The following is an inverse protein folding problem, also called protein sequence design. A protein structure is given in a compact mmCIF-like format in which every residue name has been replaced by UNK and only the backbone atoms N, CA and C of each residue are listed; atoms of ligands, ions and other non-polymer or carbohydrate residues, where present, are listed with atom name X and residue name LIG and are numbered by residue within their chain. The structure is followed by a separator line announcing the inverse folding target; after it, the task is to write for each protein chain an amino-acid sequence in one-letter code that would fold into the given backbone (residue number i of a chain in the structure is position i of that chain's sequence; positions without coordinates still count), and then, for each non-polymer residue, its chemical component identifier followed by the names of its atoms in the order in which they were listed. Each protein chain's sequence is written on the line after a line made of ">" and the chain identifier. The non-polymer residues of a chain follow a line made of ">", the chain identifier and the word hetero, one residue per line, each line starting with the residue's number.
data_IF_135746237113
#
_entry.id   IF_135746237113
#
_cell.length_a   1.000
_cell.length_b   1.000
_cell.length_c   1.000
_cell.angle_alpha   90.00
_cell.angle_beta   90.00
_cell.angle_gamma   90.00
#
_symmetry.space_group_name_H-M   'P 1'
#
loop_
_entity.id
_entity.type
_entity.pdbx_description
1 polymer ?
#
# COMPACT_ATOMS: atom_id res chain seq x y z
N UNK A 1 -14.31 -26.38 -38.13
CA UNK A 1 -14.07 -24.44 -37.57
C UNK A 1 -12.87 -24.37 -36.64
N UNK A 2 -11.76 -24.12 -36.36
CA UNK A 2 -10.95 -24.53 -35.08
C UNK A 2 -11.11 -23.07 -34.42
N UNK A 3 -11.33 -23.80 -32.72
CA UNK A 3 -11.42 -22.60 -32.21
C UNK A 3 -10.21 -22.19 -31.38
N UNK A 4 -9.12 -20.62 -31.48
CA UNK A 4 -8.14 -20.44 -31.37
C UNK A 4 -7.85 -20.43 -29.50
N UNK A 5 -7.38 -20.73 -28.60
CA UNK A 5 -6.89 -20.31 -27.49
C UNK A 5 -7.30 -19.11 -27.20
N UNK A 6 -6.86 -17.94 -28.32
CA UNK A 6 -7.04 -16.39 -27.33
C UNK A 6 -8.99 -16.45 -27.53
N UNK A 7 -9.33 -16.68 -28.43
CA UNK A 7 -11.20 -16.72 -28.94
C UNK A 7 -11.63 -17.46 -27.63
N UNK A 8 -11.07 -18.74 -26.85
CA UNK A 8 -11.88 -19.21 -25.77
C UNK A 8 -11.16 -18.33 -24.60
N UNK A 9 -10.26 -17.17 -24.05
CA UNK A 9 -9.59 -16.82 -22.88
C UNK A 9 -10.65 -15.33 -23.18
N UNK A 10 -10.94 -15.01 -24.47
CA UNK A 10 -11.80 -13.96 -24.33
C UNK A 10 -13.01 -13.97 -24.03
N UNK A 11 -13.90 -15.30 -24.46
CA UNK A 11 -15.12 -15.68 -23.88
C UNK A 11 -15.53 -16.01 -22.09
N UNK A 12 -13.99 -16.14 -21.47
CA UNK A 12 -13.99 -16.52 -20.41
C UNK A 12 -15.11 -15.48 -19.38
N UNK A 13 -15.92 -16.00 -18.69
CA UNK A 13 -16.06 -14.79 -17.78
C UNK A 13 -15.29 -14.66 -16.84
N UNK A 14 -15.34 -13.46 -16.16
CA UNK A 14 -14.17 -12.98 -15.37
C UNK A 14 -14.21 -13.79 -14.13
N UNK A 15 -14.97 -14.79 -13.66
CA UNK A 15 -14.86 -15.62 -12.89
C UNK A 15 -13.89 -17.10 -13.10
N UNK A 16 -14.32 -17.28 -14.38
CA UNK A 16 -13.77 -18.28 -14.88
C UNK A 16 -12.17 -18.20 -15.58
N UNK A 17 -11.69 -16.60 -15.58
CA UNK A 17 -10.63 -16.14 -15.85
C UNK A 17 -10.18 -15.95 -14.55
N UNK A 18 -10.16 -15.38 -13.33
CA UNK A 18 -9.93 -15.80 -11.73
C UNK A 18 -9.31 -17.06 -11.81
N UNK A 19 -10.57 -18.13 -11.99
CA UNK A 19 -10.00 -19.73 -11.96
C UNK A 19 -8.95 -19.92 -11.92
N UNK A 20 -8.64 -19.64 -13.34
CA UNK A 20 -7.98 -19.73 -14.56
C UNK A 20 -6.42 -19.37 -13.51
N UNK A 21 -6.49 -18.48 -13.46
CA UNK A 21 -5.16 -17.28 -12.96
C UNK A 21 -4.90 -18.28 -11.38
N UNK A 22 -5.71 -18.06 -10.89
CA UNK A 22 -5.91 -18.97 -9.43
C UNK A 22 -4.99 -20.40 -9.45
N UNK A 23 -5.39 -21.38 -10.45
CA UNK A 23 -4.89 -22.59 -11.06
C UNK A 23 -3.36 -22.26 -11.38
N UNK A 24 -3.04 -21.39 -12.18
CA UNK A 24 -1.59 -20.90 -12.59
C UNK A 24 -0.81 -20.23 -11.78
N UNK A 25 -1.44 -19.89 -10.34
CA UNK A 25 -0.55 -19.42 -9.14
C UNK A 25 0.09 -20.48 -8.58
N UNK A 26 -1.28 -21.15 -8.51
CA UNK A 26 -0.76 -22.62 -7.06
C UNK A 26 -0.05 -23.70 -7.94
N UNK A 27 0.16 -23.61 -9.13
CA UNK A 27 1.19 -24.36 -10.33
C UNK A 27 2.20 -23.80 -10.39
N UNK A 28 2.72 -22.07 -10.24
CA UNK A 28 3.66 -21.27 -10.13
C UNK A 28 3.76 -21.08 -11.23
N UNK A 29 2.93 -21.47 -12.14
CA UNK A 29 3.04 -21.12 -13.60
C UNK A 29 2.69 -19.43 -14.61
N UNK A 30 2.62 -18.79 -13.43
CA UNK A 30 2.04 -17.01 -13.71
C UNK A 30 3.15 -16.77 -14.81
N UNK A 31 4.62 -16.80 -14.86
CA UNK A 31 5.73 -16.50 -15.75
C UNK A 31 5.71 -16.06 -16.89
N UNK A 32 5.56 -18.14 -16.82
CA UNK A 32 5.70 -18.74 -17.89
C UNK A 32 4.28 -18.46 -19.08
N UNK A 33 2.72 -18.28 -18.36
CA UNK A 33 2.12 -18.43 -19.12
C UNK A 33 1.93 -16.46 -19.49
N UNK A 34 2.44 -15.90 -18.87
CA UNK A 34 2.51 -14.23 -19.55
C UNK A 34 3.52 -14.10 -20.95
N UNK A 35 4.65 -15.14 -20.69
CA UNK A 35 5.55 -15.37 -21.87
C UNK A 35 4.63 -15.90 -23.31
N UNK A 36 4.07 -16.58 -23.03
CA UNK A 36 3.51 -17.88 -23.76
C UNK A 36 2.53 -17.18 -24.97
N UNK A 37 1.91 -16.41 -24.55
CA UNK A 37 1.13 -15.53 -25.64
C UNK A 37 0.15 -14.19 -25.27
N UNK A 38 -0.04 -13.58 -26.14
CA UNK A 38 -0.63 -12.02 -25.75
C UNK A 38 -1.94 -11.95 -24.66
N UNK A 39 -2.62 -13.20 -25.28
CA UNK A 39 -4.05 -13.37 -24.76
C UNK A 39 -4.39 -14.32 -23.20
N UNK A 40 -2.96 -14.77 -22.98
CA UNK A 40 -3.00 -15.29 -21.64
C UNK A 40 -2.40 -14.40 -20.72
N UNK A 41 -1.04 -13.80 -21.05
CA UNK A 41 -0.95 -12.27 -20.58
C UNK A 41 -2.10 -11.20 -20.04
N UNK A 42 -2.93 -10.77 -20.87
CA UNK A 42 -3.59 -9.83 -21.08
C UNK A 42 -5.18 -10.92 -19.85
N UNK A 43 -5.46 -12.35 -19.96
CA UNK A 43 -6.27 -13.07 -19.37
C UNK A 43 -5.36 -12.60 -17.52
N UNK A 44 -4.04 -13.10 -17.09
CA UNK A 44 -3.32 -13.22 -16.29
C UNK A 44 -3.14 -11.29 -15.80
N UNK A 45 -3.17 -10.51 -16.37
CA UNK A 45 -2.91 -8.99 -16.15
C UNK A 45 -4.44 -8.42 -15.67
N UNK A 46 -5.24 -8.87 -16.68
CA UNK A 46 -6.56 -8.89 -16.43
C UNK A 46 -7.31 -9.03 -15.07
N UNK A 47 -6.48 -10.26 -14.41
CA UNK A 47 -7.41 -10.99 -13.31
C UNK A 47 -6.42 -10.70 -11.92
N UNK A 48 -5.32 -10.00 -11.74
CA UNK A 48 -4.57 -9.28 -10.96
C UNK A 48 -5.29 -8.54 -9.73
N UNK A 49 -5.58 -8.83 -8.44
CA UNK A 49 -6.19 -8.07 -7.64
C UNK A 49 -5.56 -7.44 -6.79
N UNK A 50 -4.20 -8.37 -6.49
CA UNK A 50 -3.42 -7.43 -5.70
C UNK A 50 -2.14 -7.53 -6.10
N UNK A 51 -1.05 -6.52 -6.07
CA UNK A 51 0.15 -6.06 -6.64
C UNK A 51 1.35 -6.11 -5.34
N UNK A 52 2.30 -6.69 -5.20
CA UNK A 52 3.57 -6.63 -4.34
C UNK A 52 4.40 -6.09 -5.19
N UNK A 53 5.31 -5.08 -5.42
CA UNK A 53 5.95 -4.75 -5.77
C UNK A 53 7.15 -4.00 -4.85
N UNK A 54 8.46 -3.99 -5.27
CA UNK A 54 9.98 -3.63 -4.49
C UNK A 54 10.03 -2.45 -5.29
N UNK A 55 10.65 -1.31 -4.67
CA UNK A 55 10.64 0.18 -5.13
C UNK A 55 12.16 0.42 -4.89
N UNK A 56 12.98 0.52 -5.70
CA UNK A 56 14.55 0.92 -5.21
C UNK A 56 14.54 2.28 -5.64
N UNK A 57 16.13 3.03 -5.48
CA UNK A 57 16.17 4.44 -5.56
C UNK A 57 16.51 4.29 -7.20
N UNK A 58 16.87 3.79 -7.76
CA UNK A 58 17.21 3.95 -8.86
C UNK A 58 15.89 3.15 -10.44
N UNK A 59 14.80 2.89 -9.57
CA UNK A 59 13.60 2.69 -10.11
C UNK A 59 12.67 4.12 -10.27
N UNK A 60 12.77 4.88 -9.62
CA UNK A 60 12.60 6.44 -9.72
C UNK A 60 12.66 6.54 -11.27
N UNK A 61 13.92 6.70 -11.70
CA UNK A 61 14.01 6.83 -13.13
C UNK A 61 13.60 6.23 -14.88
N UNK A 62 13.76 4.94 -13.91
CA UNK A 62 13.15 3.78 -15.09
C UNK A 62 11.57 4.26 -14.98
N UNK A 63 11.02 4.33 -13.74
CA UNK A 63 9.15 4.52 -13.88
C UNK A 63 9.23 5.99 -14.76
N UNK A 64 9.34 7.43 -14.18
CA UNK A 64 9.76 8.57 -15.39
C UNK A 64 9.63 8.21 -16.81
N UNK A 65 10.67 7.11 -17.28
CA UNK A 65 11.05 7.01 -18.19
C UNK A 65 9.77 5.67 -18.93
N UNK A 66 8.72 5.77 -18.50
CA UNK A 66 7.97 4.60 -18.81
C UNK A 66 8.49 2.92 -19.18
N UNK A 67 9.48 2.75 -18.00
CA UNK A 67 10.12 1.06 -18.38
C UNK A 67 9.82 0.71 -17.39
N UNK A 68 8.74 1.05 -16.12
CA UNK A 68 8.15 -0.18 -15.21
C UNK A 68 6.67 -0.06 -15.28
N UNK A 69 6.08 -0.88 -14.82
CA UNK A 69 4.86 -1.32 -14.92
C UNK A 69 4.05 -0.71 -14.54
N UNK A 70 2.80 0.43 -14.55
CA UNK A 70 1.99 1.19 -14.37
C UNK A 70 0.76 0.39 -13.40
N UNK A 71 -0.22 0.93 -12.63
CA UNK A 71 -1.50 0.48 -12.33
C UNK A 71 -2.49 0.04 -13.52
N UNK A 72 -2.14 0.78 -14.57
CA UNK A 72 -3.03 0.86 -15.41
C UNK A 72 -3.20 -0.43 -16.18
N UNK A 73 -1.94 -1.55 -15.98
CA UNK A 73 -1.98 -2.98 -16.74
C UNK A 73 -2.63 -3.41 -15.64
N UNK A 74 -3.03 -3.29 -14.62
CA UNK A 74 -3.58 -4.03 -13.84
C UNK A 74 -5.38 -3.28 -13.26
N UNK A 75 -6.27 -3.14 -14.52
CA UNK A 75 -7.06 -3.04 -14.21
C UNK A 75 -8.33 -3.66 -12.93
N UNK A 76 -8.35 -4.02 -12.31
CA UNK A 76 -8.72 -4.92 -11.37
C UNK A 76 -8.07 -5.05 -10.09
N UNK A 77 -6.82 -4.55 -10.10
CA UNK A 77 -6.11 -4.55 -8.66
C UNK A 77 -6.56 -3.62 -7.54
N UNK A 78 -6.93 -3.74 -6.56
CA UNK A 78 -7.79 -3.22 -5.55
C UNK A 78 -6.49 -3.22 -4.23
N UNK A 79 -5.58 -4.04 -4.51
CA UNK A 79 -4.51 -3.90 -2.97
C UNK A 79 -2.90 -3.50 -3.85
N UNK A 80 -2.36 -3.05 -3.07
CA UNK A 80 -0.74 -3.16 -3.58
C UNK A 80 0.02 -2.75 -2.13
N UNK A 81 0.84 -3.76 -2.13
CA UNK A 81 1.94 -3.89 -1.13
C UNK A 81 3.65 -3.17 -2.19
N UNK A 82 3.79 -1.99 -1.51
CA UNK A 82 5.15 -1.51 -1.26
C UNK A 82 6.19 -2.01 -0.63
N UNK A 83 7.20 -2.08 -1.21
CA UNK A 83 8.54 -2.67 -0.56
C UNK A 83 9.17 -1.57 -0.70
N UNK A 84 9.90 -0.38 -0.05
CA UNK A 84 10.91 0.51 -0.05
C UNK A 84 11.95 0.15 0.36
N UNK A 85 12.89 -0.44 -0.78
CA UNK A 85 14.79 -0.91 -0.93
C UNK A 85 15.26 0.59 -1.06
N UNK A 86 15.34 1.46 0.16
CA UNK A 86 16.08 3.09 -0.19
C UNK A 86 16.73 2.87 1.12
N UNK A 87 17.70 2.16 0.79
CA UNK A 87 19.45 2.35 1.31
C UNK A 87 20.10 3.94 1.22
N UNK A 88 20.34 4.68 2.32
CA UNK A 88 20.42 6.07 2.39
C UNK A 88 19.13 6.91 2.50
N UNK A 89 19.47 8.05 2.25
CA UNK A 89 18.85 9.34 2.41
C UNK A 89 18.00 9.36 1.38
N UNK A 90 17.02 8.55 0.74
CA UNK A 90 16.82 8.56 -0.54
C UNK A 90 15.15 9.10 -0.11
N UNK A 91 14.32 10.22 -1.42
CA UNK A 91 12.99 10.28 -0.55
C UNK A 91 12.48 9.43 -0.87
N UNK A 92 11.90 8.72 0.28
CA UNK A 92 11.19 7.53 0.34
C UNK A 92 9.87 8.01 0.10
N UNK A 93 8.79 9.49 0.79
CA UNK A 93 7.94 10.08 0.50
C UNK A 93 7.73 9.39 -1.35
N UNK A 94 8.58 10.00 -2.15
CA UNK A 94 8.44 10.22 -3.76
C UNK A 94 8.27 8.77 -3.94
N UNK A 95 9.53 8.11 -3.44
CA UNK A 95 9.53 6.06 -4.16
C UNK A 95 8.08 5.72 -3.93
N UNK A 96 7.77 5.59 -2.68
CA UNK A 96 6.15 5.28 -1.72
C UNK A 96 5.10 5.86 -2.67
N UNK A 97 4.97 6.78 -3.65
CA UNK A 97 4.25 7.12 -4.46
C UNK A 97 4.33 7.26 -5.97
N UNK A 98 4.84 6.38 -6.68
CA UNK A 98 5.27 6.27 -7.57
C UNK A 98 4.84 5.20 -8.20
N UNK A 99 3.68 3.91 -7.61
CA UNK A 99 3.15 3.44 -7.83
C UNK A 99 1.47 4.01 -8.43
N UNK A 100 1.18 5.38 -7.91
CA UNK A 100 -0.21 5.84 -8.14
C UNK A 100 -0.07 7.07 -8.77
N UNK A 101 1.33 7.84 -9.32
CA UNK A 101 1.98 8.67 -9.63
C UNK A 101 1.18 8.48 -11.32
N UNK A 102 0.56 9.58 -12.29
CA UNK A 102 -0.56 9.56 -13.04
C UNK A 102 -1.46 8.67 -13.30
N UNK A 103 -2.12 8.21 -12.16
CA UNK A 103 -2.96 6.86 -12.37
C UNK A 103 -4.33 7.71 -13.02
N UNK A 104 -5.17 7.05 -13.31
CA UNK A 104 -6.99 8.11 -13.87
C UNK A 104 -7.15 8.04 -12.00
N UNK A 105 -8.21 9.11 -12.39
CA UNK A 105 -8.41 9.02 -10.38
C UNK A 105 -9.64 7.64 -10.47
N UNK A 106 -10.31 7.04 -11.17
CA UNK A 106 -10.80 6.20 -11.24
C UNK A 106 -9.87 4.65 -11.03
N UNK A 107 -8.91 4.95 -11.36
CA UNK A 107 -7.93 3.45 -10.72
C UNK A 107 -7.75 3.84 -9.60
N UNK A 108 -7.46 4.97 -9.23
CA UNK A 108 -6.86 5.45 -7.66
C UNK A 108 -7.66 5.17 -6.54
N UNK A 109 -9.16 5.55 -6.86
CA UNK A 109 -10.31 5.46 -6.60
C UNK A 109 -10.82 3.42 -5.64
N UNK A 110 -10.23 2.91 -6.70
CA UNK A 110 -10.51 1.43 -6.64
C UNK A 110 -9.41 0.91 -5.36
N UNK A 111 -8.44 1.43 -5.39
CA UNK A 111 -7.36 0.61 -4.55
C UNK A 111 -7.95 0.59 -2.77
N UNK A 112 -8.13 -0.26 -2.43
CA UNK A 112 -8.53 -0.45 -0.86
C UNK A 112 -7.75 -1.04 -0.02
N UNK A 113 -6.46 -1.32 -0.46
CA UNK A 113 -5.46 -1.86 0.80
C UNK A 113 -4.29 -1.20 -0.23
N UNK A 114 -3.73 -1.08 1.12
CA UNK A 114 -2.20 -0.54 0.91
C UNK A 114 -1.42 -0.86 1.72
N UNK A 115 -0.11 -1.56 1.51
CA UNK A 115 0.84 -1.66 2.78
C UNK A 115 2.03 -1.38 2.32
N UNK A 116 3.16 -0.40 3.11
CA UNK A 116 4.30 -0.30 2.74
C UNK A 116 4.83 -0.61 3.77
N UNK A 117 5.61 -1.12 3.64
CA UNK A 117 7.20 -1.89 3.99
C UNK A 117 8.45 -1.80 3.58
N UNK A 118 9.44 -2.13 4.29
CA UNK A 118 10.78 -1.40 4.06
C UNK A 118 11.49 -3.01 5.04
N UNK A 119 12.85 -3.80 4.03
CA UNK A 119 13.30 -4.62 4.50
C UNK A 119 14.22 -4.04 5.80
N UNK A 120 14.65 -2.91 5.86
CA UNK A 120 16.09 -2.61 6.66
C UNK A 120 15.45 -1.29 7.76
N UNK A 121 16.00 -1.61 8.59
CA UNK A 121 16.34 -0.46 9.65
C UNK A 121 17.10 1.12 9.20
N UNK A 122 17.26 1.46 9.74
CA UNK A 122 17.99 3.29 9.74
C UNK A 122 17.53 3.80 8.40
N UNK A 123 16.22 4.02 8.21
CA UNK A 123 15.44 4.85 7.76
C UNK A 123 15.68 6.20 8.05
N UNK A 124 16.35 7.10 7.75
CA UNK A 124 16.73 8.86 8.11
C UNK A 124 15.59 9.44 7.67
N UNK A 125 14.39 9.10 7.11
CA UNK A 125 13.43 9.90 6.26
C UNK A 125 12.60 10.13 7.60
N UNK A 126 12.29 11.62 7.92
CA UNK A 126 11.51 12.38 9.36
C UNK A 126 10.21 12.41 8.26
N UNK A 127 10.09 12.11 7.72
CA UNK A 127 8.47 12.51 6.58
C UNK A 127 7.41 11.40 7.07
N UNK A 128 6.95 10.54 7.02
CA UNK A 128 6.17 9.60 7.49
C UNK A 128 5.03 9.92 6.87
N UNK A 129 4.49 10.83 8.24
CA UNK A 129 3.47 12.13 8.52
C UNK A 129 3.06 11.97 7.51
N UNK A 130 3.88 13.29 6.74
CA UNK A 130 3.84 13.80 5.11
C UNK A 130 3.38 12.83 4.20
N UNK A 131 4.01 11.66 4.18
CA UNK A 131 3.40 10.21 3.33
C UNK A 131 2.32 9.98 3.51
N UNK A 132 1.95 9.47 4.46
CA UNK A 132 0.77 9.51 5.02
C UNK A 132 -0.86 10.43 4.05
N UNK A 133 -0.34 11.43 4.77
CA UNK A 133 -0.98 12.62 4.56
C UNK A 133 -1.54 12.91 2.70
N UNK A 134 -0.18 13.07 2.20
CA UNK A 134 -0.28 12.83 0.82
C UNK A 134 -1.34 11.47 -0.16
N UNK A 135 -1.05 9.91 0.59
CA UNK A 135 -1.54 8.81 0.39
C UNK A 135 -3.26 9.42 0.69
N UNK A 136 -3.57 9.95 1.70
CA UNK A 136 -5.12 10.44 1.94
C UNK A 136 -5.97 10.64 0.85
N UNK A 137 -4.68 11.73 0.67
CA UNK A 137 -5.33 12.77 -0.51
C UNK A 137 -5.45 11.95 -2.25
N UNK A 138 -4.53 11.01 -2.54
CA UNK A 138 -4.53 10.00 -3.49
C UNK A 138 -5.03 8.64 -3.34
N UNK A 139 -5.50 8.70 -2.01
CA UNK A 139 -6.29 7.52 -2.41
C UNK A 139 -7.38 7.39 -1.33
N UNK A 140 -8.74 8.41 -2.15
CA UNK A 140 -10.24 8.27 -1.38
C UNK A 140 -11.05 6.61 -1.16
N UNK A 141 -10.76 5.67 -1.74
CA UNK A 141 -11.13 4.42 -1.75
C UNK A 141 -10.71 3.66 -0.30
N UNK A 142 -9.27 4.20 -0.05
CA UNK A 142 -8.23 3.46 0.85
C UNK A 142 -9.48 3.09 2.09
N UNK A 143 -9.64 1.28 2.43
CA UNK A 143 -9.92 0.59 4.12
C UNK A 143 -8.95 0.11 4.50
N UNK A 144 -7.74 -0.47 4.42
CA UNK A 144 -7.12 -0.76 4.75
C UNK A 144 -5.46 0.12 4.75
N UNK A 145 -4.28 0.45 5.62
CA UNK A 145 -3.63 0.78 5.60
C UNK A 145 -2.22 0.50 6.42
N UNK A 146 -1.42 -0.20 6.22
CA UNK A 146 -0.36 -1.23 6.63
C UNK A 146 0.81 -0.37 6.55
N UNK A 147 0.91 0.81 7.50
CA UNK A 147 1.96 1.44 7.20
C UNK A 147 3.55 1.32 8.09
N UNK A 148 4.07 0.03 7.55
CA UNK A 148 5.18 -0.46 8.32
C UNK A 148 6.48 0.19 7.52
N UNK A 149 6.76 1.27 7.98
CA UNK A 149 8.10 1.96 7.87
C UNK A 149 8.44 2.53 8.87
N UNK A 150 9.82 1.93 9.73
CA UNK A 150 10.06 2.12 10.60
C UNK A 150 10.96 3.65 10.98
N UNK A 151 10.84 3.98 12.17
CA UNK A 151 11.88 5.27 11.67
C UNK A 151 11.42 6.30 10.82
N UNK A 152 10.52 6.06 10.64
CA UNK A 152 10.06 6.92 9.45
C UNK A 152 9.52 8.68 9.70
N UNK A 153 8.54 8.38 11.20
CA UNK A 153 7.72 9.18 11.57
C UNK A 153 8.84 10.26 12.46
N UNK A 154 8.34 11.95 12.12
CA UNK A 154 8.90 13.23 12.76
C UNK A 154 8.19 13.15 14.40
N UNK A 155 8.87 12.94 15.02
CA UNK A 155 8.38 12.91 16.69
C UNK A 155 7.56 14.70 17.03
N UNK A 156 7.61 15.36 15.71
CA UNK A 156 6.74 16.31 16.05
C UNK A 156 5.22 15.99 15.92
N UNK A 157 4.51 16.78 17.20
CA UNK A 157 3.38 16.33 17.67
C UNK A 157 2.23 17.15 16.79
N UNK A 158 3.12 18.56 16.15
CA UNK A 158 2.07 18.94 14.80
C UNK A 158 1.76 18.05 13.95
N UNK A 159 3.07 17.52 13.35
CA UNK A 159 2.89 16.72 12.15
C UNK A 159 2.51 15.59 12.54
N UNK A 160 1.91 15.00 13.73
CA UNK A 160 1.35 13.45 14.12
C UNK A 160 0.09 13.82 14.61
N UNK A 161 -0.41 15.45 14.93
CA UNK A 161 -2.09 15.85 14.70
C UNK A 161 -2.86 15.86 13.73
N UNK A 162 -1.85 16.69 12.32
CA UNK A 162 -2.13 16.98 11.20
C UNK A 162 -2.41 15.18 10.14
N UNK A 163 -1.45 14.01 10.79
CA UNK A 163 -1.60 12.74 9.83
C UNK A 163 -3.21 11.96 10.69
N UNK A 164 -3.13 11.97 11.98
CA UNK A 164 -4.10 11.75 12.25
C UNK A 164 -5.67 12.13 12.23
N UNK A 165 -5.55 13.47 12.17
CA UNK A 165 -6.79 14.37 11.61
C UNK A 165 -7.32 13.58 10.00
N UNK A 166 -5.98 13.90 9.27
CA UNK A 166 -6.24 13.31 7.90
C UNK A 166 -6.71 11.89 7.65
N UNK A 167 -6.09 10.92 8.73
CA UNK A 167 -6.74 9.34 8.95
C UNK A 167 -8.30 9.62 9.50
N UNK A 168 -8.64 10.01 10.28
CA UNK A 168 -9.55 10.19 11.07
C UNK A 168 -10.48 10.90 9.91
N UNK A 169 -10.61 12.02 9.38
CA UNK A 169 -11.34 11.80 8.05
C UNK A 169 -11.71 11.32 6.99
N UNK A 170 -10.55 10.17 6.47
CA UNK A 170 -10.91 9.42 5.88
C UNK A 170 -12.74 8.66 5.78
N UNK A 171 -13.57 8.26 5.55
CA UNK A 171 -14.47 8.29 4.86
C UNK A 171 -14.67 6.64 4.62
N UNK A 172 -13.74 5.69 4.92
CA UNK A 172 -14.30 4.66 4.59
C UNK A 172 -12.86 3.22 5.30
N UNK A 173 -12.02 3.58 5.58
CA UNK A 173 -10.74 3.58 6.14
C UNK A 173 -11.14 2.55 7.84
N UNK A 174 -11.39 1.52 7.39
CA UNK A 174 -11.72 0.13 8.65
C UNK A 174 -10.27 -0.16 9.35
N UNK A 175 -9.13 0.03 8.35
CA UNK A 175 -8.03 -1.42 9.52
C UNK A 175 -6.88 0.04 9.15
N UNK A 176 -6.27 0.31 9.90
CA UNK A 176 -4.83 0.69 10.00
C UNK A 176 -3.77 -0.03 10.61
N UNK A 177 -2.85 0.20 10.60
CA UNK A 177 -1.50 -0.22 11.07
C UNK A 177 -0.26 1.31 10.81
N UNK A 178 -0.22 1.27 12.59
CA UNK A 178 0.95 2.20 12.68
C UNK A 178 2.12 1.63 13.24
N UNK A 179 3.10 2.62 13.00
CA UNK A 179 4.47 2.17 13.10
C UNK A 179 4.71 2.94 14.37
N UNK A 180 5.69 1.81 15.43
CA UNK A 180 5.88 2.91 16.82
C UNK A 180 4.84 2.81 17.65
N UNK A 181 5.31 3.08 19.24
CA UNK A 181 3.90 3.63 20.29
C UNK A 181 4.05 4.82 20.27
N UNK A 182 5.45 5.54 19.65
CA UNK A 182 5.45 7.00 20.46
C UNK A 182 5.11 7.85 18.79
N UNK A 183 4.49 7.29 18.05
CA UNK A 183 3.41 8.42 17.04
C UNK A 183 2.19 8.24 17.44
N UNK A 184 1.44 7.72 18.95
CA UNK A 184 0.61 7.75 19.44
C UNK A 184 0.12 8.48 20.30
N UNK A 185 0.70 9.94 20.53
CA UNK A 185 0.45 10.57 21.78
C UNK A 185 -0.74 11.74 21.15
N UNK A 186 -1.02 11.33 19.53
CA UNK A 186 -2.41 11.69 19.26
C UNK A 186 -3.20 11.17 18.48
N UNK A 187 -2.85 9.95 18.60
CA UNK A 187 -3.83 9.23 18.60
C UNK A 187 -5.20 8.50 18.94
N UNK A 188 -5.87 9.52 20.06
CA UNK A 188 -6.82 9.40 20.14
C UNK A 188 -7.72 10.43 19.59
N UNK A 189 -7.74 11.33 18.58
CA UNK A 189 -8.16 11.88 17.46
C UNK A 189 -8.77 11.32 16.30
N UNK A 190 -8.15 9.69 16.73
CA UNK A 190 -8.95 8.84 15.37
C UNK A 190 -10.55 8.33 16.26
N UNK A 191 -10.82 8.78 17.40
CA UNK A 191 -11.77 8.36 17.66
C UNK A 191 -13.22 9.11 16.98
N UNK A 192 -12.78 10.15 16.27
CA UNK A 192 -13.22 10.84 15.50
C UNK A 192 -13.95 10.03 14.02
N UNK A 193 -12.73 9.15 13.98
CA UNK A 193 -13.14 8.43 12.75
C UNK A 193 -14.62 7.35 12.82
N UNK A 194 -15.21 7.64 11.92
CA UNK A 194 -16.60 7.23 11.31
C UNK A 194 -16.91 5.51 10.93
N UNK A 195 -15.48 5.26 10.61
CA UNK A 195 -15.55 4.05 9.89
C UNK A 195 -14.39 3.20 10.32
N UNK A 196 -13.80 3.38 11.32
CA UNK A 196 -12.30 2.64 11.70
C UNK A 196 -13.03 1.68 12.68
N UNK A 197 -12.29 0.42 12.53
CA UNK A 197 -12.48 -0.56 13.03
C UNK A 197 -11.79 -1.40 13.82
N UNK A 198 -10.30 -1.29 13.38
CA UNK A 198 -9.19 -2.05 13.83
C UNK A 198 -7.91 -1.31 13.67
N UNK A 199 -7.69 -1.14 15.09
CA UNK A 199 -6.39 -0.21 15.18
C UNK A 199 -5.27 -1.17 15.31
N UNK A 200 -4.02 -1.40 14.70
CA UNK A 200 -2.79 -2.54 15.11
C UNK A 200 -1.91 -1.32 15.21
N UNK A 201 -1.22 -1.46 16.08
CA UNK A 201 0.38 -0.86 16.95
C UNK A 201 1.53 -1.83 16.37
N UNK A 202 2.47 -1.82 15.36
CA UNK A 202 3.39 -2.15 15.37
C UNK A 202 5.18 -2.12 16.25
N UNK A 203 4.82 -2.90 17.29
CA UNK A 203 5.83 -2.41 18.13
C UNK A 203 7.32 -3.13 17.47
N UNK A 204 8.03 -2.28 16.85
CA UNK A 204 9.32 -2.77 16.30
C UNK A 204 10.19 -2.57 17.14
N UNK A 205 11.14 -3.37 18.05
CA UNK A 205 11.70 -3.28 18.97
C UNK A 205 12.29 -1.87 19.57
N UNK A 206 11.30 -2.03 20.50
CA UNK A 206 11.73 -0.53 21.43
C UNK A 206 13.01 -1.19 22.20
N UNK A 207 13.86 0.04 22.41
CA UNK A 207 14.94 -0.25 23.18
C UNK A 207 14.56 -0.90 24.46
N UNK A 208 15.17 -1.88 25.13
CA UNK A 208 14.12 -2.43 26.47
C UNK A 208 14.00 -1.20 27.50
N UNK A 209 14.46 -0.84 27.65
CA UNK A 209 14.31 0.43 28.69
C UNK A 209 13.39 1.63 28.59
N UNK A 210 12.62 1.97 27.59
CA UNK A 210 11.82 3.01 27.45
C UNK A 210 10.15 2.37 27.44
N UNK A 211 8.87 3.44 28.33
CA UNK A 211 8.01 3.08 28.41
C UNK A 211 7.10 3.06 26.85
N UNK A 212 7.01 1.79 26.50
CA UNK A 212 6.12 1.75 25.10
C UNK A 212 5.26 2.86 24.58
N UNK A 213 4.43 3.63 25.92
CA UNK A 213 3.51 4.51 25.38
C UNK A 213 3.33 5.67 26.56
N UNK A 214 3.04 6.62 26.25
CA UNK A 214 3.19 7.83 26.80
C UNK A 214 1.84 7.86 27.72
N UNK A 215 1.48 8.41 28.20
CA UNK A 215 0.86 9.25 29.55
C UNK A 215 -0.97 9.44 28.36
N UNK A 216 -0.03 10.18 27.20
CA UNK A 216 -0.99 10.61 26.01
C UNK A 216 -1.47 9.82 25.54
N UNK A 217 -0.79 9.00 24.75
CA UNK A 217 -1.02 8.04 23.70
C UNK A 217 -1.93 6.95 24.71
N UNK A 218 -1.76 6.06 25.74
CA UNK A 218 -2.87 5.54 26.37
C UNK A 218 -4.09 5.91 26.99
N UNK A 219 -3.72 7.13 27.17
CA UNK A 219 -5.52 8.08 27.04
C UNK A 219 -5.62 8.03 25.93
N UNK A 220 -5.64 8.45 24.77
CA UNK A 220 -5.92 8.56 23.65
C UNK A 220 -6.51 7.04 23.13
N UNK A 221 -5.52 5.90 23.49
CA UNK A 221 -6.41 4.44 23.11
C UNK A 221 -6.96 4.50 23.97
N UNK A 222 -7.78 4.29 24.79
CA UNK A 222 -8.85 4.46 26.19
C UNK A 222 -10.33 4.97 25.06
N UNK A 223 -9.86 5.76 24.17
CA UNK A 223 -11.16 6.49 24.10
C UNK A 223 -11.67 6.44 22.53
N UNK A 224 -10.61 5.31 21.70
CA UNK A 224 -11.34 4.36 20.69
C UNK A 224 -11.99 2.89 20.62
#
# INVERSE_FOLDING_TARGET
>A
MSVSLADALRCLSTQAADSLVDCLRVKGCIPAARLSCRALRACVDGSVQSLETTLRAGDRQRWEAGQLPSLALWPRCRSVGVTLDARGRNDVTRLALLPFAGQEPAALQRIEALALRTPAFGMCATNGEQLVCALVQQLPGLRALDFLLPECMSYDPLQQQLMHDALAAMPRLARLVLPSGRTLDRVGTLAASISLRILCINLWSSRRDEPLLSDAAAAGLKRL
#
